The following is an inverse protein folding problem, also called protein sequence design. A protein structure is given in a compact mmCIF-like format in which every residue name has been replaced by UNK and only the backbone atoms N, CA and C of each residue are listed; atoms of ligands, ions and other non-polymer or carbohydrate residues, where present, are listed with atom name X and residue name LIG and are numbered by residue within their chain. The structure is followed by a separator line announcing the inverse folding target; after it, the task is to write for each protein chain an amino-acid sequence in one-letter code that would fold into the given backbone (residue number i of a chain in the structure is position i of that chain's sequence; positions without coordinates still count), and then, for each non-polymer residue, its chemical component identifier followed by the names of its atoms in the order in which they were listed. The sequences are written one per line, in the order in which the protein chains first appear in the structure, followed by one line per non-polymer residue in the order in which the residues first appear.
data_IF_182749568161
#
_entry.id   IF_182749568161
#
_cell.length_a   1.000
_cell.length_b   1.000
_cell.length_c   1.000
_cell.angle_alpha   90.00
_cell.angle_beta   90.00
_cell.angle_gamma   90.00
#
_symmetry.space_group_name_H-M   'P 1'
#
loop_
_entity.id
_entity.type
_entity.pdbx_description
1 polymer ?
#
# COMPACT_ATOMS: atom_id res chain seq x y z
N UNK A 1 -14.68 -30.43 0.97
CA UNK A 1 -14.11 -28.67 0.17
C UNK A 1 -13.27 -28.29 1.73
N UNK A 2 -12.00 -28.36 1.80
CA UNK A 2 -11.10 -27.57 2.66
C UNK A 2 -10.75 -26.23 2.16
N UNK A 3 -11.79 -24.84 2.66
CA UNK A 3 -11.71 -23.80 2.45
C UNK A 3 -10.09 -23.29 3.03
N UNK A 4 -8.94 -23.39 2.52
CA UNK A 4 -7.75 -22.89 3.27
C UNK A 4 -7.51 -21.65 3.49
N UNK A 5 -7.47 -20.85 4.50
CA UNK A 5 -7.80 -19.54 4.70
C UNK A 5 -5.82 -19.17 5.08
N UNK A 6 -5.56 -18.33 4.10
CA UNK A 6 -4.08 -18.21 3.97
C UNK A 6 -3.86 -16.54 4.61
N UNK A 7 -3.70 -16.80 5.68
CA UNK A 7 -3.24 -15.31 6.74
C UNK A 7 -1.77 -15.22 6.40
N UNK A 8 -1.49 -14.22 5.70
CA UNK A 8 -0.15 -13.55 5.63
C UNK A 8 0.24 -12.88 6.31
N UNK A 9 1.01 -12.88 7.62
CA UNK A 9 1.29 -11.83 8.75
C UNK A 9 2.64 -11.43 8.23
N UNK A 10 2.70 -10.31 7.93
CA UNK A 10 3.59 -9.54 7.73
C UNK A 10 4.32 -9.22 9.09
N UNK A 11 4.98 -10.20 9.41
CA UNK A 11 6.01 -9.99 10.34
C UNK A 11 6.93 -8.77 10.27
N UNK A 12 7.04 -7.70 10.69
CA UNK A 12 7.88 -6.49 10.37
C UNK A 12 9.31 -7.39 11.05
N UNK A 13 10.03 -7.35 9.83
CA UNK A 13 11.59 -7.75 10.31
C UNK A 13 12.24 -6.58 10.41
N UNK A 14 12.25 -6.50 12.04
CA UNK A 14 13.43 -5.22 11.82
C UNK A 14 15.08 -6.35 11.63
N UNK A 15 15.77 -5.37 11.37
CA UNK A 15 16.82 -5.82 10.42
C UNK A 15 17.35 -6.79 11.71
N UNK A 16 18.14 -7.81 11.55
CA UNK A 16 19.31 -8.55 12.49
C UNK A 16 19.33 -9.98 11.80
N UNK A 17 19.94 -9.73 10.69
CA UNK A 17 20.44 -11.20 9.83
C UNK A 17 21.92 -10.21 8.74
N UNK A 18 23.09 -10.40 9.69
CA UNK A 18 24.08 -10.21 9.14
C UNK A 18 25.62 -10.39 10.57
N UNK A 19 25.31 -11.95 10.62
CA UNK A 19 26.66 -12.47 10.85
C UNK A 19 26.33 -14.01 11.07
N UNK A 20 27.28 -14.11 9.77
CA UNK A 20 27.71 -15.86 9.41
C UNK A 20 29.12 -15.98 10.25
N UNK A 21 29.09 -16.67 11.21
CA UNK A 21 29.60 -18.17 11.58
C UNK A 21 30.76 -17.75 11.37
N UNK A 22 31.58 -18.12 12.44
CA UNK A 22 32.68 -18.94 12.53
C UNK A 22 32.81 -19.00 14.22
N UNK A 23 33.09 -20.68 14.27
CA UNK A 23 33.31 -21.60 15.40
C UNK A 23 33.72 -21.13 16.72
N UNK A 24 33.94 -22.03 17.52
CA UNK A 24 34.55 -21.74 18.98
C UNK A 24 33.10 -21.90 19.81
N UNK A 25 33.08 -22.88 20.78
CA UNK A 25 32.83 -23.83 22.29
C UNK A 25 33.15 -22.40 23.01
N UNK A 26 32.57 -21.94 23.82
CA UNK A 26 32.68 -21.48 25.31
C UNK A 26 31.41 -20.83 26.28
N UNK A 27 30.91 -21.53 26.92
CA UNK A 27 29.61 -21.58 27.85
C UNK A 27 30.19 -20.56 29.10
N UNK A 28 29.69 -19.36 29.17
CA UNK A 28 30.27 -18.71 30.41
C UNK A 28 28.57 -18.92 31.42
N UNK A 29 28.48 -18.87 32.59
CA UNK A 29 27.62 -19.02 33.42
C UNK A 29 26.28 -17.93 33.74
N UNK A 30 24.95 -18.10 34.39
CA UNK A 30 23.90 -16.81 34.18
C UNK A 30 24.90 -16.08 35.45
N UNK A 31 24.94 -14.71 35.45
CA UNK A 31 24.59 -13.57 36.57
C UNK A 31 23.25 -13.60 36.94
N UNK A 32 23.21 -13.44 38.03
CA UNK A 32 21.93 -13.10 38.91
C UNK A 32 22.01 -11.11 38.51
N UNK A 33 20.08 -11.23 38.90
CA UNK A 33 19.88 -9.13 38.41
C UNK A 33 20.30 -8.74 39.55
N UNK A 34 21.03 -7.54 39.84
CA UNK A 34 20.83 -6.96 41.05
C UNK A 34 19.59 -6.10 41.35
N UNK A 35 19.37 -5.60 42.34
CA UNK A 35 18.25 -5.12 43.42
C UNK A 35 18.10 -3.96 43.52
N UNK A 36 17.46 -2.89 42.21
CA UNK A 36 17.09 -1.48 42.65
C UNK A 36 16.67 -1.00 43.68
N UNK A 37 16.86 -0.19 44.42
CA UNK A 37 16.05 0.69 45.60
C UNK A 37 15.19 1.79 45.14
N UNK A 38 14.19 1.63 46.05
CA UNK A 38 13.06 2.64 45.91
C UNK A 38 13.55 4.18 46.48
N UNK A 39 13.34 5.18 45.38
CA UNK A 39 13.20 6.55 45.48
C UNK A 39 12.42 6.85 46.09
N UNK A 40 12.26 7.65 47.72
CA UNK A 40 11.21 8.44 48.39
C UNK A 40 10.98 9.77 47.28
N UNK A 41 9.50 10.16 47.75
CA UNK A 41 9.15 11.54 46.69
C UNK A 41 9.21 12.55 47.95
N UNK A 42 9.90 13.49 47.08
CA UNK A 42 10.16 14.87 48.19
C UNK A 42 8.55 16.09 48.09
N UNK A 43 8.58 15.93 49.44
CA UNK A 43 6.98 16.87 49.55
C UNK A 43 7.21 18.56 49.38
N UNK A 44 6.67 19.05 48.30
CA UNK A 44 6.82 20.57 48.34
C UNK A 44 6.04 21.17 49.09
N UNK A 45 5.94 22.20 49.95
CA UNK A 45 5.13 23.11 50.54
C UNK A 45 4.14 23.94 49.94
N UNK A 46 3.25 24.05 50.72
CA UNK A 46 1.97 25.17 49.92
C UNK A 46 2.59 26.51 49.96
N UNK A 47 2.07 27.06 48.96
CA UNK A 47 2.64 28.68 48.57
C UNK A 47 0.97 29.70 49.41
N UNK A 48 1.05 30.47 49.80
CA UNK A 48 0.11 31.37 50.88
C UNK A 48 -0.13 32.54 49.47
N UNK A 49 -1.81 32.48 49.16
CA UNK A 49 -2.47 33.17 48.72
C UNK A 49 -2.51 34.82 49.26
N UNK A 50 -1.92 35.95 48.46
CA UNK A 50 -2.76 37.00 49.15
C UNK A 50 -3.63 37.81 47.77
N UNK A 51 -4.43 38.08 48.80
CA UNK A 51 -5.48 38.67 47.80
C UNK A 51 -5.43 39.60 47.91
N UNK A 52 -5.28 41.19 47.09
CA UNK A 52 -5.45 42.49 46.76
C UNK A 52 -7.05 42.89 46.04
N UNK A 53 -7.68 43.49 47.57
CA UNK A 53 -9.09 44.35 47.12
C UNK A 53 -9.02 44.58 45.88
N UNK A 54 -10.76 44.83 45.36
CA UNK A 54 -11.24 45.67 44.42
C UNK A 54 -10.88 47.15 44.32
N UNK A 55 -11.53 47.27 42.75
CA UNK A 55 -11.71 48.65 42.26
C UNK A 55 -12.62 48.33 41.46
N UNK A 56 -14.49 49.06 41.78
CA UNK A 56 -15.07 48.99 40.56
C UNK A 56 -14.71 49.45 39.59
N UNK A 57 -14.61 49.22 38.21
CA UNK A 57 -14.85 49.37 36.77
C UNK A 57 -15.74 49.25 36.05
N UNK A 58 -16.56 50.22 35.83
CA UNK A 58 -18.04 50.38 34.88
C UNK A 58 -17.66 49.77 33.62
N UNK A 59 -17.74 48.49 33.40
CA UNK A 59 -17.68 48.07 32.03
C UNK A 59 -18.80 48.77 31.16
N UNK A 60 -17.62 49.35 30.69
CA UNK A 60 -18.95 49.72 28.90
C UNK A 60 -19.15 48.14 27.94
N UNK A 61 -20.06 47.91 27.72
CA UNK A 61 -20.36 46.35 26.96
C UNK A 61 -19.95 46.75 25.33
N UNK A 62 -18.74 46.45 25.03
CA UNK A 62 -18.25 46.91 23.55
C UNK A 62 -19.64 45.59 22.80
N UNK A 63 -19.36 46.22 21.55
CA UNK A 63 -20.75 45.21 20.85
C UNK A 63 -19.52 44.08 20.38
N UNK A 64 -19.95 42.70 20.60
CA UNK A 64 -19.68 41.38 20.32
C UNK A 64 -19.59 41.50 18.76
N UNK A 65 -18.49 41.59 18.27
CA UNK A 65 -18.61 40.98 16.60
C UNK A 65 -17.80 39.65 16.69
N UNK A 66 -19.21 38.48 16.21
CA UNK A 66 -19.02 37.40 16.32
C UNK A 66 -17.34 36.88 15.53
N UNK A 67 -16.51 36.34 15.78
CA UNK A 67 -15.61 36.07 15.04
C UNK A 67 -16.30 35.45 13.37
N UNK A 68 -16.06 35.84 12.22
CA UNK A 68 -16.15 35.32 10.85
C UNK A 68 -16.06 33.97 10.91
N UNK A 69 -17.39 33.35 10.30
CA UNK A 69 -17.31 31.57 10.32
C UNK A 69 -16.48 31.61 9.14
N UNK A 70 -15.52 30.02 9.68
CA UNK A 70 -14.63 29.67 9.12
C UNK A 70 -14.85 29.59 7.54
N UNK A 71 -14.12 30.05 6.61
CA UNK A 71 -14.44 29.97 5.16
C UNK A 71 -15.11 28.15 5.25
N UNK A 72 -16.18 28.30 4.29
CA UNK A 72 -16.66 27.17 4.26
C UNK A 72 -15.90 26.03 3.16
N UNK A 73 -14.84 25.06 3.34
CA UNK A 73 -14.51 24.50 2.59
C UNK A 73 -15.43 24.43 1.00
N UNK A 74 -14.83 24.30 -0.10
CA UNK A 74 -15.91 24.08 -1.38
C UNK A 74 -15.07 22.64 -1.39
N UNK A 75 -16.55 22.13 -1.79
CA UNK A 75 -16.21 20.05 -1.92
C UNK A 75 -14.89 19.85 -3.17
N UNK A 76 -14.27 19.21 -2.98
CA UNK A 76 -12.78 18.73 -3.09
C UNK A 76 -13.62 17.54 -4.02
N UNK A 77 -14.36 17.89 -5.24
CA UNK A 77 -14.65 17.04 -6.35
C UNK A 77 -14.12 17.15 -7.39
N UNK A 78 -13.17 15.91 -8.06
CA UNK A 78 -12.33 16.01 -9.15
C UNK A 78 -12.75 14.78 -9.54
N UNK A 79 -11.79 14.54 -11.01
CA UNK A 79 -11.64 13.19 -11.66
C UNK A 79 -10.29 13.12 -11.80
N UNK A 80 -9.72 12.27 -11.82
CA UNK A 80 -8.28 12.23 -12.20
C UNK A 80 -8.28 10.71 -12.89
N UNK A 81 -7.53 11.27 -14.10
CA UNK A 81 -6.58 10.39 -15.20
C UNK A 81 -5.30 9.88 -14.67
N UNK A 82 -4.70 8.46 -14.54
CA UNK A 82 -3.56 7.88 -14.71
C UNK A 82 -3.27 7.16 -15.98
N UNK A 83 -1.80 6.82 -15.82
CA UNK A 83 -0.66 6.01 -16.36
C UNK A 83 0.20 5.96 -16.45
N UNK A 84 0.99 4.99 -16.50
CA UNK A 84 2.04 4.65 -16.64
C UNK A 84 3.03 3.28 -17.32
N UNK A 85 4.22 2.64 -17.03
CA UNK A 85 4.62 1.91 -17.73
C UNK A 85 6.03 1.56 -16.71
N UNK A 86 6.00 0.35 -16.95
CA UNK A 86 6.76 -0.18 -15.89
C UNK A 86 7.71 -1.34 -16.68
N UNK A 87 9.17 -1.54 -16.43
CA UNK A 87 9.84 -2.60 -17.05
C UNK A 87 10.91 -3.68 -15.91
N UNK A 88 10.26 -4.80 -16.29
CA UNK A 88 11.25 -5.65 -14.68
C UNK A 88 12.39 -6.20 -15.54
N UNK A 89 13.30 -6.06 -15.32
CA UNK A 89 14.50 -6.44 -15.83
C UNK A 89 14.79 -8.06 -15.82
N UNK A 90 15.22 -8.58 -16.35
CA UNK A 90 15.68 -10.39 -16.37
C UNK A 90 15.58 -11.08 -15.14
N UNK A 91 14.71 -11.30 -14.48
CA UNK A 91 14.68 -12.40 -12.80
C UNK A 91 15.04 -13.47 -12.95
N UNK A 92 16.35 -14.26 -12.78
CA UNK A 92 16.47 -15.39 -12.67
C UNK A 92 15.39 -16.53 -12.16
N UNK A 93 14.93 -17.48 -12.59
CA UNK A 93 13.97 -18.46 -11.68
C UNK A 93 14.85 -19.79 -11.36
N UNK A 94 14.94 -20.20 -10.13
CA UNK A 94 14.88 -21.58 -9.67
C UNK A 94 14.57 -22.87 -10.87
N UNK A 95 15.91 -23.65 -10.99
CA UNK A 95 15.07 -24.90 -11.95
C UNK A 95 15.81 -24.19 -13.07
N UNK A 96 16.78 -23.30 -13.68
CA UNK A 96 17.28 -22.60 -15.11
C UNK A 96 16.17 -21.67 -16.19
N UNK A 97 16.25 -20.82 -15.66
CA UNK A 97 15.22 -19.98 -16.48
C UNK A 97 15.13 -18.73 -16.15
N UNK A 98 14.40 -17.65 -16.83
CA UNK A 98 14.48 -16.47 -16.44
C UNK A 98 13.13 -16.00 -16.82
N UNK A 99 12.96 -14.59 -16.44
CA UNK A 99 11.33 -13.69 -17.48
C UNK A 99 11.82 -12.21 -16.97
N UNK A 100 11.43 -11.67 -17.94
CA UNK A 100 11.34 -10.21 -17.78
C UNK A 100 9.67 -9.71 -17.98
N UNK A 101 9.41 -8.54 -17.64
CA UNK A 101 8.00 -8.17 -17.61
C UNK A 101 8.14 -7.13 -17.76
N UNK A 102 7.22 -6.81 -18.58
CA UNK A 102 6.27 -5.02 -19.08
C UNK A 102 4.94 -5.20 -18.38
N UNK A 103 4.81 -3.79 -17.78
CA UNK A 103 3.46 -3.57 -17.30
C UNK A 103 2.98 -2.12 -17.28
N UNK A 104 2.18 -1.95 -18.47
CA UNK A 104 1.39 -0.67 -18.70
C UNK A 104 0.20 -0.87 -18.07
N UNK A 105 0.05 0.74 -17.57
CA UNK A 105 -1.51 0.75 -16.28
C UNK A 105 -2.61 2.11 -16.81
N UNK A 106 -3.34 2.03 -16.62
CA UNK A 106 -4.34 3.05 -17.10
C UNK A 106 -5.15 3.40 -15.83
N UNK A 107 -5.54 4.32 -15.47
CA UNK A 107 -6.67 4.53 -14.71
C UNK A 107 -7.49 5.69 -14.25
N UNK A 108 -8.74 5.90 -14.46
CA UNK A 108 -9.45 6.30 -13.89
C UNK A 108 -10.21 6.98 -12.53
N UNK A 109 -10.23 8.19 -12.14
CA UNK A 109 -10.84 7.99 -10.37
C UNK A 109 -11.56 9.10 -10.09
N UNK A 110 -12.37 9.46 -9.64
CA UNK A 110 -13.58 10.07 -9.05
C UNK A 110 -13.70 10.93 -7.97
N UNK A 111 -13.73 11.63 -7.26
CA UNK A 111 -13.85 11.95 -6.21
C UNK A 111 -15.62 12.71 -5.56
N UNK A 112 -16.39 12.60 -5.06
CA UNK A 112 -17.54 13.29 -5.05
C UNK A 112 -17.37 13.44 -2.94
N UNK A 113 -17.72 14.51 -2.83
CA UNK A 113 -17.83 15.03 -1.21
C UNK A 113 -19.64 14.92 -1.31
N UNK A 114 -20.25 13.90 -0.72
CA UNK A 114 -21.94 13.61 -0.52
C UNK A 114 -22.47 14.23 0.47
N UNK A 115 -21.62 14.39 1.73
CA UNK A 115 -22.01 15.04 2.18
C UNK A 115 -21.12 15.96 3.22
N UNK A 116 -21.01 16.70 4.32
CA UNK A 116 -19.76 16.85 5.09
C UNK A 116 -19.02 15.80 6.01
N UNK A 117 -19.54 14.73 6.20
CA UNK A 117 -18.71 13.54 6.90
C UNK A 117 -18.77 12.80 5.54
N UNK A 118 -19.48 12.55 4.42
CA UNK A 118 -19.19 11.45 3.31
C UNK A 118 -19.08 11.46 2.17
N UNK A 119 -17.57 10.77 2.05
CA UNK A 119 -17.00 10.78 0.25
C UNK A 119 -17.02 9.68 -0.12
N UNK A 120 -17.62 10.10 -1.45
CA UNK A 120 -17.58 8.93 -2.48
C UNK A 120 -16.38 9.02 -3.32
N UNK A 121 -15.24 7.66 -3.17
CA UNK A 121 -14.27 8.10 -4.10
C UNK A 121 -15.04 6.65 -5.45
N UNK A 122 -14.73 6.44 -6.85
CA UNK A 122 -14.86 5.31 -7.80
C UNK A 122 -13.45 5.25 -8.81
N UNK A 123 -13.03 4.33 -8.76
CA UNK A 123 -11.51 4.30 -9.45
C UNK A 123 -11.81 3.44 -10.36
N UNK A 124 -11.56 2.92 -11.35
CA UNK A 124 -11.36 2.37 -12.51
C UNK A 124 -9.99 2.07 -12.95
N UNK A 125 -9.37 0.58 -12.79
CA UNK A 125 -8.09 0.83 -13.50
C UNK A 125 -8.00 -0.30 -14.39
N UNK A 126 -7.01 -0.55 -14.97
CA UNK A 126 -6.48 -1.58 -16.48
C UNK A 126 -5.42 -1.61 -16.07
N UNK A 127 -4.72 -2.98 -16.08
CA UNK A 127 -3.17 -3.16 -16.25
C UNK A 127 -2.97 -4.01 -16.95
N UNK A 128 -1.68 -3.93 -18.19
CA UNK A 128 -1.60 -4.80 -19.23
C UNK A 128 -0.21 -5.48 -19.08
N UNK A 129 0.16 -6.75 -18.42
CA UNK A 129 1.42 -7.25 -18.14
C UNK A 129 1.52 -8.17 -19.53
N UNK A 130 2.67 -7.81 -20.08
CA UNK A 130 3.49 -8.67 -20.87
C UNK A 130 4.58 -9.42 -20.10
N UNK A 131 4.88 -10.74 -20.27
CA UNK A 131 5.53 -11.38 -19.46
C UNK A 131 6.55 -12.26 -20.85
N UNK A 132 7.75 -12.23 -20.55
CA UNK A 132 8.60 -13.36 -21.51
C UNK A 132 9.64 -13.98 -20.90
N UNK A 133 9.31 -15.08 -20.72
CA UNK A 133 9.72 -16.02 -20.09
C UNK A 133 10.98 -16.82 -21.30
N UNK A 134 12.14 -17.03 -20.22
CA UNK A 134 13.37 -18.02 -21.19
C UNK A 134 13.75 -19.32 -20.18
N UNK A 135 14.56 -20.68 -20.90
CA UNK A 135 14.50 -21.78 -20.17
C UNK A 135 14.19 -22.61 -20.34
N UNK A 136 14.05 -23.93 -19.42
CA UNK A 136 13.66 -24.86 -19.42
C UNK A 136 13.00 -25.27 -17.86
N UNK A 137 12.35 -24.41 -17.59
CA UNK A 137 11.93 -24.84 -16.14
C UNK A 137 9.89 -25.09 -16.49
N UNK A 138 9.49 -25.29 -15.69
CA UNK A 138 7.96 -25.56 -16.28
C UNK A 138 7.27 -24.41 -15.99
N UNK A 139 7.75 -23.30 -15.06
CA UNK A 139 7.03 -21.91 -15.60
C UNK A 139 7.56 -21.70 -17.32
N UNK A 140 8.33 -21.54 -18.19
CA UNK A 140 9.17 -21.59 -19.75
C UNK A 140 8.75 -22.46 -20.39
N UNK A 141 8.28 -23.29 -19.87
CA UNK A 141 7.38 -23.95 -20.63
C UNK A 141 5.93 -24.11 -20.65
N UNK A 142 5.26 -23.83 -19.72
CA UNK A 142 3.56 -23.49 -19.29
C UNK A 142 3.79 -22.02 -19.26
N UNK A 143 4.51 -21.00 -19.04
CA UNK A 143 4.34 -19.97 -19.05
C UNK A 143 3.12 -19.09 -19.54
N UNK A 144 2.88 -18.35 -18.65
CA UNK A 144 1.48 -17.17 -19.15
C UNK A 144 2.59 -15.98 -20.45
N UNK A 145 1.48 -15.04 -21.11
CA UNK A 145 2.37 -14.41 -21.68
C UNK A 145 1.71 -13.00 -21.79
N UNK A 146 0.32 -12.43 -21.88
CA UNK A 146 -0.18 -11.65 -21.76
C UNK A 146 -1.02 -11.35 -20.88
N UNK A 147 -0.75 -11.17 -19.85
CA UNK A 147 -2.33 -11.05 -18.64
C UNK A 147 -3.03 -9.48 -18.24
N UNK A 148 -3.89 -9.57 -18.60
CA UNK A 148 -5.17 -8.26 -18.48
C UNK A 148 -5.69 -8.23 -17.35
N UNK A 149 -5.50 -7.55 -16.30
CA UNK A 149 -6.32 -6.85 -15.09
C UNK A 149 -7.64 -5.32 -15.37
N UNK A 150 -8.50 -5.77 -14.98
CA UNK A 150 -9.36 -4.62 -14.95
C UNK A 150 -10.26 -4.53 -13.41
N UNK A 151 -9.58 -3.58 -12.67
CA UNK A 151 -9.85 -3.24 -11.21
C UNK A 151 -11.35 -2.26 -11.28
N UNK A 152 -12.54 -2.48 -10.37
CA UNK A 152 -13.39 -1.36 -9.99
C UNK A 152 -13.30 -1.13 -8.66
N UNK A 153 -13.04 -0.12 -8.24
CA UNK A 153 -13.19 0.23 -6.83
C UNK A 153 -13.63 1.26 -6.45
N UNK A 154 -15.04 1.03 -5.85
CA UNK A 154 -15.46 2.66 -4.80
C UNK A 154 -15.42 2.07 -3.83
N UNK A 155 -15.18 3.72 -3.52
CA UNK A 155 -14.27 3.65 -1.87
C UNK A 155 -15.83 4.60 -1.08
N UNK A 156 -16.17 4.28 0.19
CA UNK A 156 -16.67 5.33 1.13
C UNK A 156 -15.70 5.32 2.05
N UNK A 157 -15.60 6.90 2.57
CA UNK A 157 -15.12 7.46 3.55
C UNK A 157 -15.30 8.36 4.46
N UNK A 158 -16.42 7.58 5.32
CA UNK A 158 -17.33 8.40 6.36
C UNK A 158 -15.99 9.18 7.73
N UNK A 159 -16.27 10.66 7.90
CA UNK A 159 -15.56 11.28 9.07
C UNK A 159 -16.48 10.83 10.13
N UNK A 160 -16.09 10.41 11.40
CA UNK A 160 -17.18 10.07 12.38
C UNK A 160 -16.98 11.31 13.25
N UNK A 161 -15.64 12.01 13.70
CA UNK A 161 -15.21 12.86 14.08
C UNK A 161 -14.32 13.80 14.02
N UNK A 162 -13.79 14.76 14.38
CA UNK A 162 -12.37 15.56 13.89
C UNK A 162 -11.09 14.41 14.28
N UNK A 163 -11.26 13.20 14.52
CA UNK A 163 -10.28 12.35 14.93
C UNK A 163 -10.12 10.95 14.19
N UNK A 164 -11.69 10.84 14.21
CA UNK A 164 -11.65 9.37 14.12
C UNK A 164 -12.84 8.99 12.30
N UNK A 165 -11.85 8.44 11.52
CA UNK A 165 -12.77 8.27 10.50
C UNK A 165 -12.57 6.70 9.38
N UNK A 166 -13.21 6.05 9.10
CA UNK A 166 -13.91 4.60 8.58
C UNK A 166 -13.88 4.98 7.02
N UNK A 167 -12.75 3.74 6.36
CA UNK A 167 -13.46 3.83 5.20
C UNK A 167 -13.56 2.29 4.74
N UNK A 168 -14.96 1.93 4.11
CA UNK A 168 -15.21 0.56 3.04
C UNK A 168 -14.41 1.09 1.21
N UNK A 169 -14.42 -0.13 1.31
CA UNK A 169 -14.00 -0.33 -0.36
C UNK A 169 -14.14 -1.51 -0.94
N UNK A 170 -15.59 -2.23 -1.44
CA UNK A 170 -15.78 -3.37 -2.09
C UNK A 170 -14.73 -3.06 -3.03
N UNK A 171 -14.44 -4.56 -3.85
CA UNK A 171 -13.31 -4.19 -5.15
C UNK A 171 -14.06 -5.48 -6.55
N UNK A 172 -14.17 -5.13 -6.88
CA UNK A 172 -14.32 -6.10 -8.50
C UNK A 172 -13.08 -5.89 -8.99
N UNK A 173 -12.65 -7.25 -9.74
CA UNK A 173 -11.36 -7.48 -10.34
C UNK A 173 -12.00 -8.51 -11.26
N UNK A 174 -11.37 -8.19 -12.80
CA UNK A 174 -11.32 -9.13 -13.70
C UNK A 174 -9.80 -9.74 -13.68
N UNK A 175 -8.89 -10.59 -14.11
CA UNK A 175 -7.85 -10.90 -14.03
C UNK A 175 -7.61 -12.04 -14.81
N UNK A 176 -6.79 -12.23 -16.14
CA UNK A 176 -6.59 -12.97 -16.71
C UNK A 176 -5.61 -13.06 -18.09
N UNK A 177 -5.38 -14.00 -18.89
CA UNK A 177 -4.78 -13.79 -19.84
C UNK A 177 -5.37 -13.31 -20.94
N UNK A 178 -5.12 -12.89 -22.24
CA UNK A 178 -6.09 -12.12 -23.16
C UNK A 178 -6.82 -13.16 -23.97
N UNK A 179 -6.93 -14.27 -23.95
CA UNK A 179 -8.19 -15.54 -24.45
C UNK A 179 -8.62 -16.30 -23.15
N UNK A 180 -8.15 -15.87 -22.71
CA UNK A 180 -8.68 -16.95 -20.99
C UNK A 180 -10.37 -15.99 -20.93
N UNK A 181 -11.33 -17.05 -20.50
CA UNK A 181 -12.69 -16.98 -20.50
C UNK A 181 -13.18 -15.69 -19.68
N UNK A 182 -13.77 -15.14 -19.88
CA UNK A 182 -14.06 -13.75 -18.98
C UNK A 182 -15.08 -13.90 -17.68
N UNK A 183 -15.72 -15.22 -17.83
CA UNK A 183 -16.75 -15.61 -16.54
C UNK A 183 -15.55 -16.42 -15.26
N UNK A 184 -14.44 -16.61 -15.75
CA UNK A 184 -13.28 -17.37 -15.09
C UNK A 184 -12.62 -16.50 -14.44
N UNK A 185 -12.18 -15.18 -14.77
CA UNK A 185 -11.85 -14.34 -13.94
C UNK A 185 -11.81 -13.13 -13.18
N UNK A 186 -13.04 -13.38 -12.96
CA UNK A 186 -13.73 -12.67 -11.71
C UNK A 186 -13.20 -13.12 -10.45
N UNK A 187 -13.08 -12.37 -9.83
CA UNK A 187 -12.70 -12.06 -8.26
C UNK A 187 -13.15 -10.99 -7.76
N UNK A 188 -13.98 -11.36 -6.37
CA UNK A 188 -14.43 -10.50 -5.63
C UNK A 188 -13.66 -10.03 -3.95
N UNK A 189 -13.75 -8.71 -3.70
CA UNK A 189 -13.28 -8.66 -2.09
C UNK A 189 -13.53 -7.26 -1.92
N UNK A 190 -13.18 -6.81 -0.31
CA UNK A 190 -13.49 -5.34 0.20
C UNK A 190 -12.28 -5.13 1.00
N UNK A 191 -12.39 -3.93 1.27
CA UNK A 191 -11.12 -3.42 2.31
C UNK A 191 -11.92 -2.40 3.25
N UNK A 192 -11.88 -2.68 4.51
CA UNK A 192 -12.54 -1.55 5.71
C UNK A 192 -11.35 -1.29 6.23
N UNK A 193 -11.44 0.05 6.35
CA UNK A 193 -9.76 0.45 7.47
C UNK A 193 -10.48 1.68 8.40
N UNK A 194 -9.79 1.51 9.24
CA UNK A 194 -9.88 2.98 10.68
C UNK A 194 -8.85 3.56 10.83
N UNK A 195 -9.40 4.80 10.67
CA UNK A 195 -7.80 5.49 10.65
C UNK A 195 -8.13 6.97 12.12
N UNK A 196 -7.00 6.84 12.44
CA UNK A 196 -6.97 7.66 13.68
C UNK A 196 -6.28 9.34 13.21
N UNK A 197 -6.95 10.58 13.26
CA UNK A 197 -5.61 11.55 12.92
C UNK A 197 -5.68 11.94 14.33
N UNK A 198 -4.33 12.76 14.82
CA UNK A 198 -3.93 13.21 15.94
C UNK A 198 -4.18 14.92 15.55
N UNK A 199 -3.39 15.08 14.71
CA UNK A 199 -4.15 16.24 13.78
C UNK A 199 -3.58 16.42 12.11
N UNK A 200 -3.73 17.47 11.40
CA UNK A 200 -4.04 17.83 10.04
C UNK A 200 -2.88 16.52 9.23
N UNK A 201 -1.46 16.63 9.99
CA UNK A 201 -0.29 16.01 9.53
C UNK A 201 0.00 14.73 9.86
N UNK A 202 -0.35 14.27 11.38
CA UNK A 202 -0.41 12.96 11.56
C UNK A 202 -1.49 11.97 11.50
N UNK A 203 -1.73 10.79 11.02
CA UNK A 203 -2.42 10.24 10.78
C UNK A 203 -2.04 8.47 10.92
N UNK A 204 -2.55 8.10 11.96
CA UNK A 204 -2.24 6.50 11.51
C UNK A 204 -3.38 5.69 11.51
N UNK A 205 -3.38 4.75 11.30
CA UNK A 205 -5.09 3.47 11.10
C UNK A 205 -4.24 2.14 10.53
N UNK A 206 -5.32 1.40 10.62
CA UNK A 206 -4.98 -0.25 9.90
C UNK A 206 -6.68 -0.68 9.47
N UNK A 207 -6.23 -1.08 8.12
CA UNK A 207 -6.93 -1.61 7.24
C UNK A 207 -7.13 -3.16 6.95
N UNK A 208 -8.02 -4.00 6.61
CA UNK A 208 -8.16 -5.24 6.25
C UNK A 208 -8.57 -5.23 5.07
N UNK A 209 -7.80 -5.86 4.05
CA UNK A 209 -8.16 -6.29 2.60
C UNK A 209 -8.24 -8.05 2.75
N UNK A 210 -9.71 -8.39 2.35
CA UNK A 210 -9.85 -9.66 2.02
C UNK A 210 -10.64 -10.10 0.71
N UNK A 211 -10.01 -10.83 0.10
CA UNK A 211 -10.50 -10.65 -1.39
C UNK A 211 -9.97 -12.16 -2.02
N UNK A 212 -11.41 -12.74 -2.43
CA UNK A 212 -11.63 -14.49 -2.90
C UNK A 212 -10.18 -14.49 -3.84
N UNK A 213 -9.83 -15.63 -4.22
CA UNK A 213 -8.90 -15.88 -4.96
C UNK A 213 -9.04 -16.75 -6.21
N UNK A 214 -8.95 -16.71 -7.21
CA UNK A 214 -8.97 -17.70 -8.62
C UNK A 214 -8.81 -19.35 -8.47
N UNK A 215 -7.91 -19.39 -7.12
CA UNK A 215 -7.80 -20.83 -6.70
C UNK A 215 -8.44 -21.20 -5.48
N UNK A 216 -9.97 -20.62 -5.48
CA UNK A 216 -11.02 -20.80 -4.04
C UNK A 216 -10.20 -20.57 -2.79
N UNK A 217 -9.26 -20.28 -2.93
CA UNK A 217 -8.78 -19.35 -1.50
C UNK A 217 -9.05 -18.08 -1.41
N UNK A 218 -8.74 -18.10 -0.12
CA UNK A 218 -9.36 -16.09 0.47
C UNK A 218 -8.42 -15.84 0.75
N UNK A 219 -7.31 -14.36 0.09
CA UNK A 219 -6.51 -13.40 0.31
C UNK A 219 -6.58 -12.59 1.29
N UNK A 220 -6.06 -12.61 3.02
CA UNK A 220 -6.09 -11.57 3.97
C UNK A 220 -5.09 -10.80 4.25
N UNK A 221 -4.97 -9.74 4.20
CA UNK A 221 -4.01 -8.74 3.91
C UNK A 221 -4.38 -7.68 5.21
N UNK A 222 -3.84 -7.30 6.35
CA UNK A 222 -3.81 -5.92 7.06
C UNK A 222 -3.13 -5.07 6.56
N UNK A 223 -3.55 -4.44 6.19
CA UNK A 223 -3.13 -2.79 5.50
C UNK A 223 -2.71 -1.58 6.86
N UNK A 224 -1.35 -1.57 6.93
CA UNK A 224 -1.18 -0.23 7.65
C UNK A 224 -1.69 1.13 6.55
N UNK A 225 -2.11 2.41 7.30
CA UNK A 225 -2.19 3.21 7.00
C UNK A 225 -1.52 4.54 7.94
N UNK A 226 -0.70 4.94 7.08
CA UNK A 226 0.04 5.83 7.62
C UNK A 226 0.15 7.09 6.77
N UNK A 227 0.10 8.08 7.56
CA UNK A 227 0.10 9.89 6.14
C UNK A 227 1.04 10.37 8.02
N UNK A 228 2.41 10.63 8.02
CA UNK A 228 3.35 11.11 9.25
C UNK A 228 4.19 11.90 8.91
N UNK A 229 4.15 13.11 9.30
CA UNK A 229 5.12 14.26 8.56
C UNK A 229 6.03 14.16 10.21
N UNK A 230 7.36 13.40 9.55
CA UNK A 230 8.77 13.47 10.86
C UNK A 230 8.83 14.68 11.43
N UNK A 231 9.06 15.51 10.04
CA UNK A 231 9.70 17.18 10.21
C UNK A 231 9.18 17.80 8.67
N UNK A 232 9.10 19.20 9.51
CA UNK A 232 8.66 19.95 7.80
C UNK A 232 9.19 19.20 6.39
N UNK A 233 8.31 18.99 5.69
CA UNK A 233 8.68 18.15 4.25
C UNK A 233 9.38 16.72 4.13
N UNK A 234 9.47 16.29 5.35
CA UNK A 234 9.90 14.57 5.67
C UNK A 234 8.41 14.11 6.44
N UNK A 235 8.00 12.81 5.43
CA UNK A 235 7.09 12.51 6.01
C UNK A 235 6.92 10.83 5.54
N UNK A 236 6.49 10.16 6.30
CA UNK A 236 5.66 8.79 5.85
C UNK A 236 4.68 8.39 5.42
N UNK A 237 4.61 8.05 4.11
CA UNK A 237 3.08 8.17 3.64
C UNK A 237 2.99 6.76 3.24
N UNK A 238 1.27 5.86 3.01
CA UNK A 238 1.29 4.86 1.87
C UNK A 238 1.60 5.10 0.73
N UNK A 239 2.44 3.99 -0.01
CA UNK A 239 2.34 3.94 -1.51
C UNK A 239 1.40 4.28 -2.46
N UNK A 240 1.76 4.81 -3.45
CA UNK A 240 0.67 4.85 -4.56
C UNK A 240 1.06 4.12 -5.31
N UNK A 241 0.31 3.70 -5.66
CA UNK A 241 0.66 2.22 -6.74
C UNK A 241 -1.10 2.32 -7.81
N UNK A 242 -0.78 1.72 -8.61
CA UNK A 242 -1.64 0.75 -9.58
C UNK A 242 -2.86 0.35 -8.58
N UNK A 243 -4.19 0.84 -9.37
CA UNK A 243 -5.48 0.38 -8.43
C UNK A 243 -6.51 -0.53 -8.58
N UNK A 244 -5.51 -1.35 -10.13
CA UNK A 244 -6.25 -2.40 -10.47
C UNK A 244 -5.54 -4.26 -9.65
N UNK A 245 -4.18 -4.05 -8.87
CA UNK A 245 -4.17 -5.31 -7.88
C UNK A 245 -3.73 -4.45 -6.77
N UNK A 246 -3.62 -5.80 -5.67
CA UNK A 246 -3.48 -5.41 -4.37
C UNK A 246 -1.75 -5.07 -4.37
N UNK A 247 -1.92 -3.66 -3.29
CA UNK A 247 -0.73 -3.19 -4.06
C UNK A 247 -0.59 -2.27 -2.53
N UNK A 248 0.10 -3.08 -1.12
CA UNK A 248 1.00 -2.72 -0.01
C UNK A 248 2.12 -2.40 0.37
N UNK A 249 2.33 -1.11 0.79
CA UNK A 249 4.03 -0.47 1.05
C UNK A 249 3.70 0.88 1.81
N UNK A 250 4.88 1.23 1.72
CA UNK A 250 5.45 2.77 3.04
C UNK A 250 6.23 3.17 2.01
N UNK A 251 6.34 4.36 1.76
CA UNK A 251 7.32 5.69 1.49
C UNK A 251 7.93 6.64 2.41
N UNK A 252 9.17 7.00 2.69
CA UNK A 252 9.77 8.10 3.11
C UNK A 252 9.52 8.89 2.10
N UNK A 253 9.00 10.45 2.00
CA UNK A 253 8.60 11.39 0.77
C UNK A 253 9.69 12.62 1.79
N UNK A 254 10.18 13.17 1.14
CA UNK A 254 11.17 14.44 1.22
C UNK A 254 10.82 15.39 0.58
N UNK A 255 10.02 16.49 0.44
CA UNK A 255 9.93 17.77 -0.11
C UNK A 255 11.17 18.21 -0.41
N UNK A 256 12.03 18.26 -1.88
CA UNK A 256 12.63 18.81 -2.25
C UNK A 256 12.84 20.40 -2.62
N UNK A 257 11.79 21.02 -3.23
CA UNK A 257 10.88 22.57 -3.88
C UNK A 257 9.16 21.92 -4.04
N UNK A 258 8.37 23.09 -4.12
CA UNK A 258 7.47 22.90 -4.44
C UNK A 258 6.92 21.72 -5.67
N UNK A 259 8.18 22.04 -6.63
CA UNK A 259 7.61 20.86 -7.38
C UNK A 259 8.54 19.51 -7.31
N UNK A 260 9.12 19.36 -7.20
CA UNK A 260 10.15 17.91 -6.79
C UNK A 260 9.86 17.42 -5.43
N UNK A 261 9.30 16.50 -5.33
CA UNK A 261 9.61 15.12 -4.06
C UNK A 261 10.58 13.77 -4.48
N UNK A 262 11.22 14.10 -3.49
CA UNK A 262 12.12 12.54 -3.22
C UNK A 262 11.23 11.61 -2.75
N UNK A 263 11.50 10.19 -2.98
CA UNK A 263 10.71 9.32 -1.83
C UNK A 263 11.67 7.79 -1.55
N UNK A 264 11.88 6.95 -0.56
CA UNK A 264 12.01 5.41 -0.74
C UNK A 264 10.93 5.23 -0.27
N UNK A 265 10.86 4.03 -0.63
CA UNK A 265 9.92 3.03 -0.92
C UNK A 265 9.58 1.59 -0.65
N UNK A 266 9.11 0.68 0.12
CA UNK A 266 9.03 -0.22 -0.66
C UNK A 266 7.25 -0.85 -0.12
N UNK A 267 6.95 -1.87 -1.66
CA UNK A 267 5.85 -2.07 -1.31
C UNK A 267 5.75 -3.57 -2.00
N UNK A 268 5.14 -4.17 -1.66
CA UNK A 268 4.04 -5.83 -1.44
C UNK A 268 3.63 -5.66 -3.02
N UNK A 269 3.12 -6.43 -3.52
CA UNK A 269 2.79 -6.63 -5.09
C UNK A 269 2.30 -8.36 -4.91
N UNK A 270 1.21 -8.04 -5.80
CA UNK A 270 0.09 -9.50 -6.11
C UNK A 270 -0.71 -9.84 -6.85
N UNK A 271 -0.08 -10.49 -7.79
CA UNK A 271 -1.21 -11.14 -8.98
C UNK A 271 -1.28 -12.34 -9.10
N UNK A 272 -2.67 -12.37 -9.13
CA UNK A 272 -3.31 -14.00 -9.31
C UNK A 272 -4.20 -13.76 -10.39
N UNK A 273 -3.98 -14.40 -11.30
CA UNK A 273 -4.87 -14.50 -12.47
C UNK A 273 -5.41 -15.55 -13.59
N UNK A 274 -6.19 -15.83 -14.24
CA UNK A 274 -6.31 -16.95 -15.04
C UNK A 274 -5.49 -17.22 -16.39
N UNK A 275 -5.08 -18.41 -16.64
CA UNK A 275 -4.78 -18.91 -17.59
C UNK A 275 -5.77 -19.21 -18.92
N UNK A 276 -5.00 -18.40 -19.81
CA UNK A 276 -5.42 -19.36 -21.25
C UNK A 276 -6.56 -20.37 -21.24
N UNK A 277 -7.57 -20.33 -21.94
CA UNK A 277 -8.28 -22.00 -21.95
C UNK A 277 -7.73 -23.27 -23.14
N UNK A 278 -6.49 -22.87 -23.57
CA UNK A 278 -5.82 -23.44 -24.69
C UNK A 278 -4.25 -24.14 -24.28
N UNK A 279 -3.87 -23.47 -22.93
CA UNK A 279 -2.31 -23.86 -22.60
C UNK A 279 -2.72 -24.82 -21.89
N UNK A 280 -1.28 -25.45 -21.87
CA UNK A 280 -0.88 -26.47 -21.32
C UNK A 280 -1.39 -26.75 -19.75
N UNK A 281 -1.90 -26.14 -19.25
CA UNK A 281 -2.52 -25.58 -17.62
C UNK A 281 -4.11 -25.19 -18.22
N UNK A 282 -4.58 -25.51 -19.17
CA UNK A 282 -5.34 -24.44 -19.56
C UNK A 282 -7.03 -24.56 -18.26
N UNK A 283 -7.41 -23.18 -18.57
CA UNK A 283 -7.89 -22.66 -16.90
C UNK A 283 -7.79 -22.74 -16.07
N UNK A 284 -5.81 -23.08 -15.90
CA UNK A 284 -5.44 -23.21 -14.12
C UNK A 284 -5.43 -21.63 -13.62
N UNK A 285 -4.33 -21.28 -13.09
CA UNK A 285 -4.01 -20.13 -12.37
C UNK A 285 -2.76 -20.02 -12.66
N UNK A 286 -2.02 -18.59 -12.78
CA UNK A 286 -0.95 -17.96 -12.13
C UNK A 286 -0.92 -16.88 -11.36
N UNK A 287 0.25 -17.15 -10.60
CA UNK A 287 0.32 -16.03 -9.42
C UNK A 287 1.41 -15.34 -9.32
N UNK A 288 1.68 -14.13 -9.34
CA UNK A 288 3.45 -13.66 -9.00
C UNK A 288 3.31 -13.13 -7.91
N UNK A 289 4.10 -12.48 -6.67
CA UNK A 289 4.28 -12.13 -6.00
C UNK A 289 5.49 -11.62 -5.49
N UNK A 290 6.10 -10.30 -5.49
CA UNK A 290 7.07 -9.74 -5.09
C UNK A 290 7.25 -8.55 -3.91
N UNK A 291 7.98 -8.01 -3.49
CA UNK A 291 8.67 -6.80 -2.88
C UNK A 291 9.15 -6.05 -4.30
N UNK A 292 8.99 -4.95 -4.15
CA UNK A 292 9.89 -3.38 -4.82
C UNK A 292 9.97 -3.14 -4.08
N UNK A 293 11.59 -2.89 -3.65
CA UNK A 293 11.91 -1.56 -3.28
C UNK A 293 12.64 -0.40 -4.01
N UNK A 294 12.17 0.78 -4.00
CA UNK A 294 12.44 1.98 -5.20
C UNK A 294 12.48 3.26 -4.57
N UNK A 295 13.23 4.08 -5.05
CA UNK A 295 13.50 4.90 -5.23
C UNK A 295 12.75 5.86 -6.25
N UNK A 296 11.64 6.92 -5.94
CA UNK A 296 10.87 7.60 -6.63
C UNK A 296 11.78 9.09 -7.01
N UNK A 297 11.25 9.46 -7.78
CA UNK A 297 11.38 11.61 -8.47
C UNK A 297 10.21 11.71 -8.62
N UNK A 298 9.05 12.54 -7.60
CA UNK A 298 8.10 13.41 -8.36
C UNK A 298 8.23 14.50 -9.02
N UNK A 299 7.65 15.00 -10.36
CA UNK A 299 8.12 16.01 -10.41
C UNK A 299 6.29 16.63 -10.90
N UNK A 300 6.32 18.01 -10.33
CA UNK A 300 4.77 18.49 -10.34
C UNK A 300 5.09 19.45 -11.65
N UNK A 301 5.28 19.83 -12.68
CA UNK A 301 5.13 21.32 -13.24
C UNK A 301 3.58 22.00 -12.91
N UNK A 302 2.54 21.38 -12.62
CA UNK A 302 1.55 22.63 -11.97
C UNK A 302 1.08 21.39 -11.46
N UNK A 303 0.08 22.26 -10.30
CA UNK A 303 -0.46 21.55 -9.25
C UNK A 303 -1.62 20.44 -9.67
N UNK A 304 -2.09 20.48 -11.12
CA UNK A 304 -2.85 19.18 -11.67
C UNK A 304 -2.55 18.06 -12.27
N UNK A 305 -0.86 18.69 -12.53
CA UNK A 305 -0.10 17.71 -13.56
C UNK A 305 1.20 16.99 -12.35
N UNK A 306 1.36 15.84 -12.90
CA UNK A 306 2.04 14.99 -11.89
C UNK A 306 3.18 13.98 -12.88
N UNK A 307 4.46 13.61 -12.64
CA UNK A 307 5.26 12.53 -13.38
C UNK A 307 6.02 12.24 -12.55
N UNK A 308 5.78 10.52 -12.06
CA UNK A 308 7.10 9.88 -11.24
C UNK A 308 7.98 9.24 -11.99
N UNK A 309 9.11 9.40 -11.93
CA UNK A 309 9.98 8.24 -11.92
C UNK A 309 10.68 7.44 -11.19
N UNK A 310 10.68 6.23 -11.26
CA UNK A 310 10.82 5.12 -10.42
C UNK A 310 11.57 4.47 -10.92
N UNK A 311 12.57 3.96 -10.17
CA UNK A 311 14.24 2.93 -9.88
C UNK A 311 14.58 2.35 -8.85
N UNK A 312 13.73 1.01 -8.77
CA UNK A 312 14.36 -0.13 -7.85
C UNK A 312 14.88 -1.44 -8.22
N UNK A 313 14.26 -2.09 -6.94
CA UNK A 313 14.37 -4.05 -7.12
C UNK A 313 13.43 -4.63 -6.90
N UNK A 314 13.02 -5.31 -7.42
CA UNK A 314 11.72 -6.45 -7.40
C UNK A 314 12.53 -7.34 -6.65
N UNK A 315 12.51 -8.05 -5.25
CA UNK A 315 13.20 -8.94 -4.36
C UNK A 315 11.76 -9.79 -3.90
N UNK A 316 12.42 -10.85 -3.76
CA UNK A 316 11.72 -11.88 -2.88
C UNK A 316 10.34 -12.03 -3.98
N UNK A 317 10.43 -12.35 -5.54
CA UNK A 317 9.96 -12.91 -5.94
C UNK A 317 9.16 -13.95 -5.84
N UNK A 318 8.73 -14.68 -6.11
CA UNK A 318 7.99 -16.06 -6.41
C UNK A 318 6.63 -16.09 -7.40
N UNK A 319 6.53 -17.12 -8.36
CA UNK A 319 5.63 -17.39 -9.26
C UNK A 319 5.05 -19.36 -8.61
N UNK A 320 3.57 -19.03 -8.93
CA UNK A 320 3.00 -20.33 -8.51
C UNK A 320 2.09 -20.14 -9.38
N UNK A 321 1.60 -21.69 -9.96
CA UNK A 321 0.94 -22.14 -10.82
C UNK A 321 -0.54 -23.14 -10.15
N UNK A 322 -1.78 -23.71 -10.27
CA UNK A 322 -2.40 -24.27 -9.74
C UNK A 322 -2.93 -24.66 -11.44
N UNK A 323 -3.29 -26.00 -11.36
CA UNK A 323 -4.11 -26.35 -12.40
C UNK A 323 -5.92 -25.99 -12.21
N UNK A 324 -6.60 -26.20 -13.79
CA UNK A 324 -8.22 -25.79 -13.29
C UNK A 324 -9.42 -26.52 -12.70
N UNK A 325 -8.62 -27.46 -11.54
CA UNK A 325 -9.07 -28.09 -10.02
C UNK A 325 -8.47 -27.14 -9.12
N UNK A 326 -8.21 -26.25 -9.69
CA UNK A 326 -7.65 -25.41 -8.14
C UNK A 326 -5.79 -26.11 -7.68
N UNK A 327 -5.81 -27.25 -7.83
CA UNK A 327 -4.73 -28.04 -7.07
C UNK A 327 -3.22 -27.10 -7.51
N UNK A 328 -2.43 -27.23 -6.24
CA UNK A 328 -1.34 -26.30 -6.70
C UNK A 328 -0.06 -27.53 -7.08
N UNK A 329 0.26 -26.70 -8.51
CA UNK A 329 1.49 -27.70 -9.22
C UNK A 329 2.23 -27.61 -8.59
N UNK A 330 3.39 -26.45 -8.71
CA UNK A 330 4.52 -25.79 -8.32
C UNK A 330 4.44 -24.61 -8.12
N UNK A 331 5.86 -24.05 -7.39
CA UNK A 331 6.26 -22.71 -6.95
C UNK A 331 7.93 -22.72 -7.42
N UNK A 332 8.32 -21.77 -8.21
CA UNK A 332 10.01 -21.13 -7.96
C UNK A 332 9.92 -19.92 -7.64
N UNK A 333 10.95 -19.66 -7.36
CA UNK A 333 11.57 -18.49 -6.90
C UNK A 333 12.28 -17.79 -7.50
N UNK A 334 12.24 -16.65 -7.53
CA UNK A 334 13.20 -15.64 -8.33
C UNK A 334 14.32 -14.56 -7.97
N UNK A 335 14.98 -14.58 -8.40
CA UNK A 335 16.05 -13.69 -8.34
C UNK A 335 15.52 -12.51 -8.20
N UNK A 336 16.71 -11.82 -7.51
CA UNK A 336 16.34 -10.10 -7.88
C UNK A 336 16.60 -9.45 -9.21
N UNK A 337 15.53 -8.36 -9.74
CA UNK A 337 15.81 -8.07 -10.57
C UNK A 337 15.40 -6.39 -10.47
N UNK A 338 16.34 -5.62 -11.09
CA UNK A 338 16.02 -3.76 -11.64
C UNK A 338 14.61 -3.74 -12.38
N UNK A 339 14.15 -2.70 -11.39
CA UNK A 339 12.61 -2.38 -11.95
C UNK A 339 12.72 -1.17 -12.36
N UNK A 340 12.47 -0.45 -13.57
CA UNK A 340 12.13 1.07 -14.04
C UNK A 340 10.98 1.05 -14.31
N UNK A 341 10.20 2.10 -13.65
CA UNK A 341 8.97 3.10 -14.37
C UNK A 341 9.04 4.39 -14.62
N UNK A 342 7.59 4.60 -15.26
CA UNK A 342 7.20 5.90 -15.40
C UNK A 342 6.10 6.35 -15.71
N UNK A 343 5.02 7.37 -14.56
CA UNK A 343 3.57 7.19 -14.16
C UNK A 343 3.48 8.29 -14.44
N UNK A 344 2.46 9.06 -14.68
CA UNK A 344 1.70 10.42 -15.11
C UNK A 344 0.52 10.41 -14.63
N UNK A 345 0.24 11.53 -14.01
CA UNK A 345 -1.50 11.54 -13.34
C UNK A 345 -2.07 12.96 -14.04
N UNK A 346 -3.18 13.19 -14.19
CA UNK A 346 -3.65 14.79 -14.09
C UNK A 346 -5.44 14.94 -13.52
N UNK A 347 -5.30 15.89 -12.76
CA UNK A 347 -6.17 16.05 -11.87
C UNK A 347 -7.49 17.18 -12.47
N UNK A 348 -8.41 17.19 -13.05
CA UNK A 348 -9.48 17.94 -13.52
C UNK A 348 -10.14 18.72 -12.14
#
# INVERSE_FOLDING_TARGET
MRNSIYITAFSLITGSALAQNIGGDNKPAPSTPAKVAPTTPTTQPPATSTTPAGTNATTATAPSTSPPAPPVEKPNNHIKISGGYSHQFSTSIEGSGSYTADRAYFGISSRYTLTETVTLSVGVAYEYDYYNFTGNSVFALAAWNNVETLGILPRFDIKINDHWSVGAAPLLQLSGESSASAGKTITGGALVNFRYAFDQTHVLGLGLLAKGQLNNSVLVVPVPIVDWEIKKGLRISNVRGPEANPFVGLELVQELSPQFNAALGGAWEYRMFRLDDSAPFANGAGLEQQITLYGRLEWKPVPQFRVDFLAGAAVMNQLKLYDSSNNFIGSEDGGTALVLGVFASYKF
#
